data_IF_615001817514
#
_entry.id   IF_615001817514
#
_cell.length_a   1.000
_cell.length_b   1.000
_cell.length_c   1.000
_cell.angle_alpha   90.00
_cell.angle_beta   90.00
_cell.angle_gamma   90.00
#
_symmetry.space_group_name_H-M   'P 1'
#
loop_
_entity.id
_entity.type
_entity.pdbx_description
1 polymer ?
#
# COMPACT_ATOMS: atom_id res chain seq x y z
N UNK A 1 4.83 20.71 5.50
CA UNK A 1 5.31 19.93 5.63
C UNK A 1 6.78 19.10 5.78
N UNK A 2 6.72 18.01 6.01
CA UNK A 2 7.72 17.23 5.83
C UNK A 2 7.96 15.96 4.70
N UNK A 3 9.75 16.55 4.30
CA UNK A 3 9.42 15.53 3.05
C UNK A 3 9.72 14.15 4.34
N UNK A 4 8.95 12.35 3.80
CA UNK A 4 9.10 11.47 4.16
C UNK A 4 9.29 10.52 3.09
N UNK A 5 10.71 9.81 3.14
CA UNK A 5 10.72 8.77 2.15
C UNK A 5 9.30 7.86 1.53
N UNK A 6 8.01 7.59 2.58
CA UNK A 6 7.64 6.29 2.16
C UNK A 6 6.22 7.13 2.88
N UNK A 7 4.96 6.96 2.00
CA UNK A 7 3.89 7.23 2.22
C UNK A 7 2.98 6.83 3.06
N UNK A 8 2.64 6.48 4.04
CA UNK A 8 1.92 5.32 4.88
C UNK A 8 0.71 5.13 4.33
N UNK A 9 0.13 4.02 3.95
CA UNK A 9 -0.98 3.63 3.58
C UNK A 9 -2.20 3.60 4.30
N UNK A 10 -2.64 4.62 4.80
CA UNK A 10 -3.50 4.88 6.10
C UNK A 10 -4.59 6.25 4.98
N UNK A 11 -5.84 6.06 5.01
CA UNK A 11 -6.79 6.80 5.10
C UNK A 11 -7.89 7.26 6.02
N UNK A 12 -7.75 8.80 6.33
CA UNK A 12 -8.48 9.12 7.41
C UNK A 12 -9.89 9.77 6.99
N UNK A 13 -10.98 9.89 7.41
CA UNK A 13 -12.07 10.08 7.16
C UNK A 13 -12.96 11.19 8.18
N UNK A 14 -12.46 12.32 7.59
CA UNK A 14 -13.01 13.37 8.75
C UNK A 14 -14.03 13.62 8.96
N UNK A 15 -15.03 13.66 10.19
CA UNK A 15 -15.95 14.52 10.95
C UNK A 15 -16.29 15.63 10.60
N UNK A 16 -17.50 16.21 10.80
CA UNK A 16 -17.82 17.21 10.81
C UNK A 16 -17.05 18.33 11.65
N UNK A 17 -16.72 17.64 13.38
CA UNK A 17 -15.97 18.53 14.09
C UNK A 17 -14.41 17.84 14.34
N UNK A 18 -14.23 17.07 13.44
CA UNK A 18 -13.12 16.26 14.32
C UNK A 18 -11.31 17.26 13.52
N UNK A 19 -11.26 18.13 12.54
CA UNK A 19 -10.08 18.54 12.53
C UNK A 19 -10.13 20.25 12.15
N UNK A 20 -9.80 21.02 13.06
CA UNK A 20 -9.63 22.38 12.27
C UNK A 20 -9.88 22.39 11.02
N UNK A 21 -10.47 23.42 10.38
CA UNK A 21 -10.71 24.08 9.21
C UNK A 21 -9.31 24.33 8.39
N UNK A 22 -8.55 25.05 9.31
CA UNK A 22 -6.93 25.15 9.25
C UNK A 22 -6.33 24.17 8.80
N UNK A 23 -6.43 23.20 9.27
CA UNK A 23 -5.37 21.93 9.37
C UNK A 23 -5.82 21.11 7.96
N UNK A 24 -7.17 20.84 8.05
CA UNK A 24 -7.88 20.42 6.49
C UNK A 24 -7.39 20.99 5.11
N UNK A 25 -6.15 21.46 4.92
CA UNK A 25 -5.38 22.18 3.86
C UNK A 25 -4.37 21.97 3.27
N UNK A 26 -4.51 20.97 2.30
CA UNK A 26 -3.05 20.62 1.73
C UNK A 26 -2.54 21.66 0.67
N UNK A 27 -1.36 21.81 0.73
CA UNK A 27 -0.70 22.93 -0.30
C UNK A 27 -1.02 23.00 -1.73
N UNK A 28 -1.70 22.08 -2.18
CA UNK A 28 -2.87 21.88 -3.55
C UNK A 28 -3.81 21.63 -3.59
N UNK A 29 -4.70 21.52 -2.37
CA UNK A 29 -6.01 22.08 -2.73
C UNK A 29 -6.62 22.58 -0.95
N UNK A 30 -7.39 23.92 -0.88
CA UNK A 30 -8.06 24.33 0.05
C UNK A 30 -8.59 23.32 1.20
N UNK A 31 -9.44 22.42 1.09
CA UNK A 31 -9.82 21.52 1.48
C UNK A 31 -10.53 19.92 1.22
N UNK A 32 -9.82 18.91 2.08
CA UNK A 32 -9.69 17.53 1.76
C UNK A 32 -10.86 16.94 2.28
N UNK A 33 -11.48 16.36 1.52
CA UNK A 33 -12.85 15.69 2.41
C UNK A 33 -11.93 14.00 2.55
N UNK A 34 -10.91 13.50 2.22
CA UNK A 34 -10.38 12.58 2.95
C UNK A 34 -8.71 12.83 3.06
N UNK A 35 -7.90 12.10 3.82
CA UNK A 35 -6.72 12.13 4.63
C UNK A 35 -5.82 11.48 3.97
N UNK A 36 -4.75 10.69 3.32
CA UNK A 36 -3.54 10.12 3.06
C UNK A 36 -2.55 10.26 3.91
N UNK A 37 -1.88 9.10 4.21
CA UNK A 37 -0.33 9.08 4.80
C UNK A 37 -0.48 9.00 6.35
N UNK A 38 0.85 9.94 6.32
CA UNK A 38 1.04 10.14 8.15
C UNK A 38 0.04 10.58 8.54
N UNK A 39 -0.41 11.92 8.43
CA UNK A 39 -1.67 12.69 8.97
C UNK A 39 -2.65 11.41 9.67
N UNK A 40 -2.95 10.88 8.52
CA UNK A 40 -3.95 9.90 8.24
C UNK A 40 -3.77 9.17 9.63
N UNK A 41 -2.82 8.58 9.65
CA UNK A 41 -1.87 7.62 10.08
C UNK A 41 -1.83 7.99 11.72
N UNK A 42 -1.73 9.26 12.33
CA UNK A 42 -1.15 9.77 13.66
C UNK A 42 -2.41 10.25 14.23
N UNK A 43 -3.03 10.76 13.26
CA UNK A 43 -4.57 11.14 13.78
C UNK A 43 -5.59 10.05 13.95
N UNK A 44 -5.66 9.47 13.17
CA UNK A 44 -6.95 8.62 12.67
C UNK A 44 -6.40 7.35 13.64
N UNK A 45 -4.99 7.08 14.28
CA UNK A 45 -4.65 6.33 15.55
C UNK A 45 -5.59 6.97 17.25
N UNK A 46 -5.93 7.54 16.59
CA UNK A 46 -6.64 8.63 18.21
C UNK A 46 -8.01 8.52 17.71
N UNK A 47 -8.78 7.98 16.43
CA UNK A 47 -10.15 7.92 16.20
C UNK A 47 -10.13 6.86 15.33
N UNK A 48 -9.96 5.25 15.78
CA UNK A 48 -9.62 4.47 14.50
C UNK A 48 -11.12 4.02 14.12
N UNK A 49 -11.94 4.28 14.62
CA UNK A 49 -13.62 4.05 13.88
C UNK A 49 -13.60 4.98 12.19
N UNK A 50 -12.60 5.75 12.16
CA UNK A 50 -12.54 6.73 10.93
C UNK A 50 -10.91 6.27 10.44
N UNK A 51 -10.14 5.36 10.63
CA UNK A 51 -9.25 5.37 9.82
C UNK A 51 -9.04 3.99 9.52
N UNK A 52 -9.31 4.27 7.70
CA UNK A 52 -9.16 3.00 6.64
C UNK A 52 -7.36 2.63 7.03
N UNK A 53 -7.06 1.51 7.33
CA UNK A 53 -5.84 0.88 7.06
C UNK A 53 -6.23 -0.23 6.09
N UNK A 54 -5.03 -1.03 6.00
CA UNK A 54 -4.84 -2.16 5.49
C UNK A 54 -5.33 -2.16 3.71
N UNK A 55 -6.37 -1.06 3.06
CA UNK A 55 -6.58 -1.07 1.96
C UNK A 55 -6.58 -2.21 1.25
N UNK A 56 -5.00 -2.28 0.31
CA UNK A 56 -4.59 -2.99 -0.40
C UNK A 56 -4.78 -4.78 0.22
N UNK A 57 -4.90 -4.83 1.14
CA UNK A 57 -5.47 -6.85 1.57
C UNK A 57 -6.51 -6.51 1.37
N UNK A 58 -7.54 -5.55 1.54
CA UNK A 58 -9.03 -5.72 1.22
C UNK A 58 -9.08 -5.47 -0.18
N UNK A 59 -8.27 -4.67 -1.06
CA UNK A 59 -8.18 -5.10 -2.61
C UNK A 59 -8.23 -6.52 -3.24
N UNK A 60 -7.43 -7.30 -2.26
CA UNK A 60 -7.26 -8.67 -3.16
C UNK A 60 -7.82 -9.78 -2.27
N UNK A 61 -9.35 -9.06 -1.33
CA UNK A 61 -9.38 -9.96 -0.94
C UNK A 61 -10.79 -10.84 -1.34
N UNK A 62 -10.74 -11.88 -1.93
CA UNK A 62 -11.78 -12.74 -2.92
C UNK A 62 -13.08 -12.35 -2.66
N UNK A 63 -13.63 -12.49 -0.71
CA UNK A 63 -14.61 -12.80 -0.05
C UNK A 63 -15.55 -11.50 0.44
N UNK A 64 -14.92 -10.38 0.09
CA UNK A 64 -15.06 -9.14 0.06
C UNK A 64 -15.56 -8.28 -0.97
N UNK A 65 -16.31 -7.49 -1.44
CA UNK A 65 -17.10 -6.59 -2.71
C UNK A 65 -16.55 -5.59 -2.47
N UNK A 66 -15.62 -5.48 -3.20
CA UNK A 66 -14.00 -4.35 -3.19
C UNK A 66 -14.63 -3.42 -3.61
N UNK A 67 -15.75 -2.88 -4.53
CA UNK A 67 -16.09 -1.74 -4.83
C UNK A 67 -17.18 -0.78 -3.80
N UNK A 68 -17.93 -1.77 -3.26
CA UNK A 68 -18.45 -1.43 -2.33
C UNK A 68 -17.90 -0.52 -0.87
N UNK A 69 -18.74 0.01 0.08
CA UNK A 69 -18.51 1.28 0.84
C UNK A 69 -18.24 0.57 2.01
N UNK A 70 -17.22 0.03 2.51
CA UNK A 70 -17.08 -1.12 3.32
C UNK A 70 -16.01 -0.78 4.48
N UNK A 71 -15.36 -0.20 4.52
CA UNK A 71 -13.97 0.69 5.07
C UNK A 71 -14.70 2.15 5.48
N UNK A 72 -14.02 2.17 6.93
CA UNK A 72 -13.07 1.45 7.94
C UNK A 72 -14.22 -0.01 8.06
N UNK A 73 -13.59 -1.17 8.74
CA UNK A 73 -14.16 -2.17 8.60
C UNK A 73 -14.91 -2.54 9.83
N UNK A 74 -15.93 -2.55 10.06
CA UNK A 74 -16.70 -2.71 11.43
C UNK A 74 -16.96 -1.79 11.94
N UNK A 75 -17.03 -0.53 11.52
CA UNK A 75 -17.36 0.82 11.88
C UNK A 75 -18.82 1.45 11.42
N UNK A 76 -19.44 1.91 12.57
CA UNK A 76 -21.01 2.56 12.88
C UNK A 76 -20.69 3.58 12.65
N UNK A 77 -21.43 4.68 12.14
CA UNK A 77 -22.26 6.27 12.05
C UNK A 77 -21.15 6.61 11.47
N UNK A 78 -20.12 6.21 10.37
CA UNK A 78 -19.41 7.19 9.58
C UNK A 78 -19.61 6.54 8.22
N UNK A 79 -18.72 7.61 7.21
CA UNK A 79 -19.12 7.55 6.04
C UNK A 79 -18.18 6.68 5.96
N UNK A 80 -18.39 5.66 4.79
CA UNK A 80 -17.19 4.35 4.09
C UNK A 80 -16.88 4.49 3.15
N UNK A 81 -15.49 4.11 2.67
CA UNK A 81 -14.93 4.30 1.24
C UNK A 81 -15.12 2.65 0.80
N UNK A 82 -14.80 2.65 -0.40
CA UNK A 82 -14.33 1.14 -1.11
C UNK A 82 -13.14 0.88 -0.95
N UNK A 83 -12.52 -0.03 -1.11
CA UNK A 83 -10.88 -0.45 -0.97
C UNK A 83 -10.82 0.10 -2.73
N UNK A 84 -11.46 0.03 -3.76
CA UNK A 84 -11.01 1.19 -4.62
C UNK A 84 -10.50 1.75 -4.23
N UNK A 85 -11.45 3.10 -4.06
CA UNK A 85 -11.68 4.19 -3.26
C UNK A 85 -10.72 4.63 -2.57
N UNK A 86 -10.01 3.81 -1.47
CA UNK A 86 -8.80 4.20 -0.31
C UNK A 86 -7.95 3.72 -1.57
N UNK A 87 -8.07 3.13 -2.30
CA UNK A 87 -6.37 2.80 -3.10
C UNK A 87 -6.04 4.02 -4.11
N UNK A 88 -6.83 4.60 -4.48
CA UNK A 88 -7.70 5.38 -5.69
C UNK A 88 -6.90 7.07 -4.61
N UNK A 89 -7.30 7.35 -3.44
CA UNK A 89 -7.06 8.19 -2.76
C UNK A 89 -5.62 8.54 -2.48
N UNK A 90 -5.28 7.01 -2.28
CA UNK A 90 -3.58 7.46 -2.02
C UNK A 90 -2.75 7.99 -3.60
N UNK A 91 -3.08 7.03 -4.20
CA UNK A 91 -2.55 7.62 -5.73
C UNK A 91 -2.94 9.02 -6.03
N UNK A 92 -4.43 9.37 -5.83
CA UNK A 92 -4.19 10.47 -6.12
C UNK A 92 -3.83 11.81 -4.96
N UNK A 93 -2.94 11.29 -3.59
CA UNK A 93 -2.21 11.86 -3.00
C UNK A 93 -0.74 12.30 -3.83
N UNK A 94 -0.62 10.66 -4.04
CA UNK A 94 0.70 10.89 -4.95
C UNK A 94 0.93 11.97 -5.96
N UNK A 95 0.27 11.61 -6.44
CA UNK A 95 -0.03 12.63 -7.88
C UNK A 95 -0.38 13.88 -7.59
N UNK A 96 -0.84 14.65 -7.20
CA UNK A 96 -1.21 15.99 -6.58
C UNK A 96 0.35 16.53 -5.99
N UNK A 97 1.05 15.52 -4.85
CA UNK A 97 1.85 16.27 -4.52
C UNK A 97 3.03 16.59 -5.44
N UNK A 98 3.46 15.03 -6.07
CA UNK A 98 4.36 15.45 -7.58
C UNK A 98 3.92 16.69 -8.30
N UNK A 99 2.74 16.48 -8.69
CA UNK A 99 2.47 18.07 -9.81
C UNK A 99 3.07 19.10 -8.79
N UNK A 100 2.48 19.21 -7.68
CA UNK A 100 2.91 20.42 -6.90
C UNK A 100 4.13 20.90 -6.28
N UNK A 101 5.16 19.91 -6.18
CA UNK A 101 6.66 20.06 -6.31
C UNK A 101 7.67 20.48 -8.06
N UNK A 102 6.79 19.53 -8.47
CA UNK A 102 7.51 19.72 -10.34
C UNK A 102 6.94 21.11 -10.78
N UNK A 103 5.95 21.64 -11.00
CA UNK A 103 5.11 22.59 -11.29
C UNK A 103 5.64 23.21 -12.67
N UNK A 104 6.04 22.12 -13.86
CA UNK A 104 6.25 22.24 -14.60
C UNK A 104 5.33 21.08 -15.53
N UNK A 105 3.78 21.81 -16.21
CA UNK A 105 2.95 20.82 -16.62
C UNK A 105 3.38 19.68 -17.63
N UNK A 106 4.65 19.33 -18.15
CA UNK A 106 5.01 18.85 -19.38
C UNK A 106 5.68 17.26 -18.49
N UNK A 107 5.58 17.93 -17.22
CA UNK A 107 6.15 17.01 -16.12
C UNK A 107 5.65 16.79 -14.98
N UNK A 108 4.21 16.55 -15.42
CA UNK A 108 3.39 16.16 -14.46
C UNK A 108 3.32 14.96 -14.36
N UNK A 109 2.67 13.95 -13.42
CA UNK A 109 2.64 12.08 -13.35
C UNK A 109 1.85 11.84 -14.11
N UNK A 110 1.02 12.43 -14.99
CA UNK A 110 -0.13 11.87 -16.02
C UNK A 110 0.32 12.01 -17.63
N UNK A 111 1.27 12.99 -17.23
CA UNK A 111 2.24 13.00 -18.83
C UNK A 111 3.60 12.06 -18.72
N UNK A 112 3.99 11.13 -17.83
CA UNK A 112 5.02 10.62 -17.23
C UNK A 112 4.90 9.32 -17.84
N UNK A 113 5.50 8.07 -18.08
CA UNK A 113 5.65 6.82 -18.21
C UNK A 113 5.81 6.14 -16.49
N UNK A 114 4.53 5.81 -15.86
CA UNK A 114 4.49 5.47 -14.50
C UNK A 114 4.33 3.80 -14.47
N UNK A 115 5.75 3.37 -13.53
CA UNK A 115 5.06 1.69 -13.27
C UNK A 115 4.74 1.79 -11.70
N UNK A 116 3.39 0.90 -11.33
CA UNK A 116 2.58 0.58 -10.46
C UNK A 116 3.25 -0.83 -10.06
N UNK A 117 3.62 -1.20 -8.99
CA UNK A 117 4.08 -2.24 -8.27
C UNK A 117 2.85 -3.15 -7.73
N UNK A 118 2.31 -3.98 -8.24
CA UNK A 118 1.68 -4.73 -7.44
C UNK A 118 2.13 -6.12 -6.85
N UNK A 119 1.29 -7.03 -5.79
CA UNK A 119 1.87 -8.32 -5.19
C UNK A 119 1.66 -9.32 -6.68
N UNK A 120 2.62 -10.41 -6.75
CA UNK A 120 2.73 -11.70 -8.01
C UNK A 120 1.39 -12.38 -7.30
N UNK A 121 0.69 -12.74 -6.42
CA UNK A 121 -0.52 -12.97 -5.93
C UNK A 121 -1.83 -12.26 -6.24
N UNK A 122 -1.45 -11.01 -6.84
CA UNK A 122 -2.63 -10.40 -7.60
C UNK A 122 -3.49 -11.19 -8.98
N UNK A 123 -4.55 -11.55 -8.68
CA UNK A 123 -5.11 -12.40 -9.81
C UNK A 123 -6.02 -11.11 -10.82
N UNK A 124 -6.18 -11.33 -12.13
CA UNK A 124 -6.72 -10.53 -13.16
C UNK A 124 -7.84 -9.56 -12.51
N UNK A 125 -8.71 -9.76 -11.42
CA UNK A 125 -9.72 -8.65 -11.11
C UNK A 125 -8.92 -7.85 -10.00
N UNK A 126 -7.99 -7.91 -9.56
CA UNK A 126 -7.42 -7.26 -8.43
C UNK A 126 -5.96 -6.34 -9.24
N UNK A 127 -5.76 -6.83 -10.75
CA UNK A 127 -5.09 -5.87 -11.22
C UNK A 127 -6.04 -4.84 -11.77
N UNK A 128 -6.91 -5.36 -12.76
CA UNK A 128 -8.00 -4.39 -12.65
C UNK A 128 -8.70 -3.81 -12.25
N UNK A 129 -8.82 -3.74 -10.82
CA UNK A 129 -9.16 -2.82 -9.61
C UNK A 129 -8.03 -1.89 -9.54
N UNK A 130 -6.87 -2.01 -9.84
CA UNK A 130 -5.89 -1.19 -9.07
C UNK A 130 -5.72 -0.35 -10.30
N UNK A 131 -6.12 -0.98 -11.42
CA UNK A 131 -6.45 -0.07 -12.85
C UNK A 131 -7.46 0.94 -12.59
N UNK A 132 -8.42 0.68 -12.01
CA UNK A 132 -9.64 1.45 -11.79
C UNK A 132 -9.24 2.83 -10.80
N UNK A 133 -8.51 2.31 -9.78
CA UNK A 133 -7.98 3.23 -8.70
C UNK A 133 -6.99 4.25 -9.85
N UNK A 134 -5.96 3.70 -10.34
CA UNK A 134 -5.21 4.20 -11.35
C UNK A 134 -5.96 5.22 -11.84
N UNK A 135 -7.15 5.03 -12.78
CA UNK A 135 -7.91 5.98 -13.39
C UNK A 135 -8.46 6.79 -12.79
N UNK A 136 -8.96 6.27 -12.16
CA UNK A 136 -10.00 7.79 -10.65
C UNK A 136 -9.26 8.51 -10.26
N UNK A 137 -7.75 8.65 -10.11
CA UNK A 137 -6.49 9.14 -9.95
C UNK A 137 -5.55 9.81 -10.90
N UNK A 138 -6.57 9.29 -11.67
CA UNK A 138 -5.80 10.54 -13.09
C UNK A 138 -4.77 10.63 -13.58
N UNK A 139 -3.86 9.01 -13.14
CA UNK A 139 -2.59 9.19 -13.87
C UNK A 139 -2.21 9.42 -15.39
N UNK A 140 -3.25 9.40 -16.18
CA UNK A 140 -2.83 9.38 -17.54
C UNK A 140 -2.99 8.41 -18.34
N UNK A 141 -2.17 7.70 -19.34
CA UNK A 141 -2.70 6.39 -19.97
C UNK A 141 -1.46 5.65 -20.38
N UNK A 142 -0.21 6.35 -19.64
CA UNK A 142 1.49 6.01 -19.67
C UNK A 142 1.38 4.70 -18.45
N UNK A 143 0.36 3.75 -18.25
CA UNK A 143 0.70 3.11 -16.77
C UNK A 143 0.55 2.11 -17.12
N UNK A 144 1.79 1.09 -16.15
CA UNK A 144 2.22 -0.31 -16.50
C UNK A 144 2.16 -1.07 -14.77
N UNK A 145 1.22 -1.98 -14.85
CA UNK A 145 1.39 -2.82 -13.97
C UNK A 145 2.98 -3.65 -13.71
N UNK A 146 3.92 -4.04 -12.55
CA UNK A 146 4.74 -4.72 -12.72
C UNK A 146 4.77 -5.34 -11.38
N UNK A 147 5.36 -6.75 -10.89
CA UNK A 147 5.22 -7.27 -9.56
C UNK A 147 5.76 -7.09 -9.07
N UNK A 148 6.07 -6.99 -7.83
CA UNK A 148 6.74 -6.32 -6.55
C UNK A 148 7.74 -6.94 -6.80
N UNK A 149 8.23 -8.42 -6.54
CA UNK A 149 8.97 -9.34 -6.53
C UNK A 149 10.20 -9.04 -7.80
N UNK A 150 9.50 -8.92 -9.07
CA UNK A 150 10.18 -8.55 -10.22
C UNK A 150 10.75 -6.99 -9.98
N UNK A 151 10.21 -6.01 -9.34
CA UNK A 151 10.58 -4.78 -9.15
C UNK A 151 11.76 -4.92 -8.40
N UNK A 152 11.65 -5.54 -7.13
CA UNK A 152 12.57 -6.12 -6.11
C UNK A 152 13.96 -5.80 -6.82
N UNK A 153 14.04 -7.34 -7.98
CA UNK A 153 14.70 -8.27 -8.23
C UNK A 153 16.14 -7.08 -8.79
N UNK A 154 14.73 -6.42 -10.10
CA UNK A 154 15.42 -5.40 -10.69
C UNK A 154 16.04 -3.89 -10.18
N UNK A 155 15.68 -3.62 -9.31
CA UNK A 155 16.45 -2.98 -8.16
C UNK A 155 17.49 -3.01 -7.42
N UNK A 156 17.64 -4.52 -7.23
CA UNK A 156 19.15 -5.57 -6.47
C UNK A 156 20.25 -5.28 -7.96
N UNK A 157 19.46 -5.70 -8.96
CA UNK A 157 19.96 -5.87 -9.83
C UNK A 157 20.61 -4.76 -10.52
N UNK A 158 20.16 -3.05 -10.77
CA UNK A 158 20.62 -2.22 -10.45
C UNK A 158 22.05 -1.40 -9.86
N UNK A 159 21.54 -2.04 -8.48
CA UNK A 159 22.27 -1.73 -7.18
C UNK A 159 23.83 -2.77 -7.02
N UNK A 160 23.37 -3.53 -8.10
CA UNK A 160 24.90 -4.55 -7.90
C UNK A 160 25.30 -4.42 -9.66
N UNK A 161 25.44 -3.87 -11.00
CA UNK A 161 25.54 -3.57 -11.71
C UNK A 161 27.04 -4.03 -12.48
N UNK A 162 28.00 -3.73 -11.10
CA UNK A 162 28.98 -3.79 -11.71
C UNK A 162 29.65 -5.55 -11.15
N UNK A 163 28.62 -5.81 -10.49
CA UNK A 163 29.03 -7.59 -9.70
C UNK A 163 28.41 -8.60 -9.53
N UNK A 164 26.84 -8.40 -9.83
CA UNK A 164 25.92 -9.27 -9.83
C UNK A 164 26.05 -10.51 -10.77
N UNK A 165 26.73 -10.49 -11.47
CA UNK A 165 27.53 -11.62 -12.31
C UNK A 165 28.61 -12.29 -11.40
N UNK A 166 28.68 -12.42 -10.40
CA UNK A 166 29.98 -13.17 -9.34
C UNK A 166 28.93 -13.60 -8.24
N UNK A 167 27.55 -13.06 -8.51
CA UNK A 167 26.38 -13.17 -7.13
C UNK A 167 25.82 -14.10 -7.57
N UNK A 168 25.41 -14.12 -8.72
CA UNK A 168 24.39 -15.35 -9.76
C UNK A 168 24.42 -15.68 -11.23
N UNK A 169 24.91 -17.22 -10.77
CA UNK A 169 24.92 -17.76 -12.15
C UNK A 169 23.94 -18.31 -12.82
N UNK A 170 24.23 -18.82 -14.12
CA UNK A 170 23.01 -19.31 -15.19
C UNK A 170 22.50 -20.47 -14.19
N UNK A 171 21.00 -20.74 -14.52
CA UNK A 171 20.22 -21.68 -13.67
C UNK A 171 20.33 -21.41 -12.17
N UNK A 172 21.02 -20.74 -11.43
CA UNK A 172 20.50 -20.47 -10.00
C UNK A 172 19.12 -19.97 -10.00
N UNK A 173 18.66 -20.34 -8.63
CA UNK A 173 17.24 -20.30 -8.28
C UNK A 173 17.43 -19.31 -7.20
N UNK A 174 16.53 -17.94 -7.81
CA UNK A 174 16.60 -16.57 -6.60
C UNK A 174 15.49 -16.85 -5.84
N UNK A 175 15.24 -16.91 -4.21
CA UNK A 175 14.26 -16.76 -3.69
C UNK A 175 13.71 -15.12 -3.15
N UNK A 176 12.49 -14.30 -3.79
CA UNK A 176 12.42 -12.92 -3.25
C UNK A 176 11.40 -13.43 -2.69
N UNK A 177 11.69 -12.98 -1.36
CA UNK A 177 10.64 -12.86 -0.25
C UNK A 177 10.30 -11.60 0.26
N UNK A 178 8.62 -11.30 -0.01
CA UNK A 178 8.43 -9.64 0.24
C UNK A 178 7.56 -9.48 1.44
N UNK A 179 7.85 -9.31 2.75
CA UNK A 179 7.36 -9.01 3.88
C UNK A 179 6.66 -7.80 3.70
N UNK A 180 5.66 -6.97 3.55
CA UNK A 180 4.88 -6.30 3.39
C UNK A 180 3.92 -6.03 4.64
N UNK A 181 3.09 -4.56 4.87
CA UNK A 181 2.11 -4.57 6.32
C UNK A 181 1.28 -5.31 6.20
N UNK A 182 0.63 -5.84 5.30
CA UNK A 182 -0.64 -6.71 5.40
C UNK A 182 -0.30 -8.02 4.58
N UNK A 183 0.77 -8.49 3.96
CA UNK A 183 0.67 -9.52 3.24
C UNK A 183 2.45 -9.74 2.94
N UNK A 184 2.39 -11.48 2.52
CA UNK A 184 4.07 -11.85 2.73
C UNK A 184 3.90 -12.82 1.15
N UNK A 185 4.37 -12.02 0.07
CA UNK A 185 4.66 -13.08 -1.13
C UNK A 185 6.03 -13.64 -1.16
N UNK A 186 5.99 -14.90 -1.79
CA UNK A 186 7.57 -15.47 -2.14
C UNK A 186 7.42 -15.80 -3.78
N UNK A 187 8.33 -15.24 -3.99
CA UNK A 187 8.88 -15.89 -5.60
C UNK A 187 10.08 -16.68 -6.13
N UNK A 188 10.13 -17.38 -6.58
CA UNK A 188 11.06 -18.55 -7.40
C UNK A 188 11.80 -17.59 -8.56
N UNK A 189 12.46 -16.96 -9.07
CA UNK A 189 13.04 -16.55 -10.09
C UNK A 189 14.24 -16.97 -10.43
N UNK A 190 14.51 -17.90 -11.64
CA UNK A 190 15.52 -18.35 -12.44
C UNK A 190 16.49 -17.49 -13.18
N UNK A 191 18.16 -17.54 -13.41
CA UNK A 191 18.60 -17.04 -14.40
C UNK A 191 18.21 -17.56 -15.71
N UNK A 192 18.69 -17.41 -16.37
CA UNK A 192 18.39 -18.38 -17.85
C UNK A 192 19.41 -17.36 -18.68
N UNK A 193 20.49 -18.12 -19.28
CA UNK A 193 21.07 -17.70 -20.15
C UNK A 193 20.30 -17.84 -21.95
N UNK A 194 19.94 -16.56 -22.40
CA UNK A 194 19.24 -16.68 -24.12
C UNK A 194 20.10 -15.81 -24.93
N UNK A 195 20.65 -16.15 -25.88
CA UNK A 195 21.41 -15.58 -27.31
C UNK A 195 22.56 -14.96 -26.26
N UNK A 196 23.31 -15.12 -25.42
CA UNK A 196 23.91 -14.61 -24.86
C UNK A 196 24.05 -13.66 -24.06
N UNK A 197 22.69 -12.73 -23.72
CA UNK A 197 22.07 -12.24 -23.07
C UNK A 197 21.23 -12.95 -21.68
N UNK A 198 21.76 -12.16 -20.23
CA UNK A 198 21.06 -12.58 -19.19
C UNK A 198 19.31 -12.50 -19.39
N UNK A 199 18.62 -13.78 -18.97
CA UNK A 199 17.03 -13.40 -18.82
C UNK A 199 16.89 -13.82 -17.66
N UNK A 200 16.35 -13.46 -16.83
CA UNK A 200 15.39 -13.77 -15.65
C UNK A 200 13.84 -14.19 -15.87
N UNK A 201 13.78 -15.36 -15.41
CA UNK A 201 12.46 -15.86 -15.90
C UNK A 201 12.03 -16.32 -14.89
N UNK A 202 10.86 -16.19 -14.08
CA UNK A 202 9.55 -16.38 -12.95
C UNK A 202 9.21 -17.64 -13.03
N UNK A 203 10.07 -18.74 -12.21
CA UNK A 203 9.66 -19.66 -12.00
C UNK A 203 8.36 -20.41 -11.65
N UNK A 204 7.87 -19.62 -10.35
CA UNK A 204 7.06 -19.62 -9.66
C UNK A 204 6.70 -19.07 -8.68
N UNK A 205 5.37 -18.74 -8.13
CA UNK A 205 4.51 -17.57 -7.33
C UNK A 205 4.43 -18.43 -5.95
N UNK A 206 4.31 -18.18 -4.85
CA UNK A 206 4.10 -18.85 -3.33
C UNK A 206 3.01 -18.85 -3.67
N UNK A 207 1.85 -19.44 -2.57
CA UNK A 207 0.35 -19.00 -2.15
C UNK A 207 0.62 -17.70 -1.47
N UNK A 208 -0.88 -16.74 -1.76
CA UNK A 208 -0.29 -15.50 -1.15
C UNK A 208 -1.20 -15.39 0.22
N UNK A 209 -0.36 -15.09 1.26
CA UNK A 209 0.03 -14.97 2.66
C UNK A 209 -0.76 -13.70 2.67
N UNK A 210 -2.26 -13.37 3.82
CA UNK A 210 -2.48 -12.17 3.95
C UNK A 210 -1.92 -12.11 5.75
N UNK A 211 -0.59 -12.25 5.99
CA UNK A 211 0.08 -12.01 6.76
C UNK A 211 1.64 -11.02 6.74
N UNK A 212 1.55 -10.31 7.71
CA UNK A 212 2.46 -8.91 7.45
C UNK A 212 2.60 -8.39 8.77
N UNK A 213 3.24 -7.27 8.29
CA UNK A 213 3.44 -6.55 9.62
C UNK A 213 2.42 -6.32 10.58
N UNK A 214 1.08 -6.03 9.86
CA UNK A 214 -0.38 -5.47 10.88
C UNK A 214 -0.50 -7.00 11.56
N UNK A 215 -0.18 -8.01 11.24
CA UNK A 215 -0.13 -9.22 11.81
C UNK A 215 0.82 -9.35 13.12
N UNK A 216 1.75 -8.81 13.20
CA UNK A 216 2.85 -8.87 13.91
C UNK A 216 2.51 -8.19 15.01
N UNK A 217 2.09 -6.68 14.63
CA UNK A 217 1.69 -5.20 15.69
C UNK A 217 0.21 -6.10 16.29
N UNK A 218 -0.87 -6.94 15.49
CA UNK A 218 -1.76 -7.49 16.35
C UNK A 218 -1.03 -8.58 17.23
N UNK A 219 -0.36 -9.21 16.91
CA UNK A 219 0.46 -10.39 17.76
C UNK A 219 0.58 -9.90 19.16
N UNK A 220 1.83 -9.05 19.10
CA UNK A 220 2.21 -8.14 20.47
C UNK A 220 0.94 -7.45 20.70
N UNK A 221 0.21 -6.42 20.12
CA UNK A 221 -1.37 -6.29 21.14
C UNK A 221 -1.95 -7.14 22.07
N UNK A 222 -2.25 -8.07 21.91
CA UNK A 222 -2.80 -9.41 22.36
C UNK A 222 -1.75 -9.91 23.36
N UNK A 223 -0.18 -9.92 23.38
CA UNK A 223 0.77 -10.24 24.68
C UNK A 223 0.98 -8.96 25.39
N UNK A 224 0.55 -8.30 24.71
CA UNK A 224 1.06 -7.00 25.52
C UNK A 224 -0.58 -6.87 26.88
N UNK A 225 -2.01 -7.01 26.06
CA UNK A 225 -3.24 -7.20 26.74
C UNK A 225 -2.63 -8.38 27.63
N UNK A 226 -2.71 -9.40 27.42
CA UNK A 226 -2.42 -10.56 28.30
C UNK A 226 -2.01 -10.47 29.53
N UNK A 227 -0.57 -9.37 29.45
CA UNK A 227 -0.06 -8.75 30.70
C UNK A 227 -0.92 -7.83 31.70
N UNK A 228 -1.77 -7.62 31.22
CA UNK A 228 -2.72 -6.88 32.07
C UNK A 228 -3.96 -8.09 32.69
N UNK A 229 -3.83 -9.36 33.15
CA UNK A 229 -4.53 -10.55 33.07
C UNK A 229 -5.62 -10.06 34.53
N UNK A 230 -5.59 -9.17 35.09
CA UNK A 230 -6.97 -8.52 36.09
C UNK A 230 -7.28 -6.94 35.89
N UNK A 231 -7.55 -6.92 34.69
CA UNK A 231 -8.39 -5.80 34.54
C UNK A 231 -9.76 -6.42 33.30
N UNK A 232 -10.61 -5.51 33.27
CA UNK A 232 -11.50 -6.15 32.16
C UNK A 232 -10.87 -6.03 30.85
N UNK A 233 -11.21 -6.37 29.75
CA UNK A 233 -10.85 -6.66 28.07
C UNK A 233 -10.94 -5.24 27.77
N UNK A 234 -9.92 -4.58 26.81
CA UNK A 234 -9.99 -3.51 26.43
C UNK A 234 -11.19 -3.42 25.62
N UNK A 235 -12.09 -2.13 25.35
CA UNK A 235 -12.68 -1.55 24.20
C UNK A 235 -12.67 -2.10 22.88
N UNK A 236 -13.44 -2.52 22.22
CA UNK A 236 -13.02 -2.01 20.55
C UNK A 236 -11.93 -1.29 20.07
N UNK A 237 -12.38 -0.09 20.57
CA UNK A 237 -11.83 1.57 20.22
C UNK A 237 -10.27 1.33 20.72
N UNK A 238 -10.24 0.58 21.91
CA UNK A 238 -8.80 0.82 22.94
C UNK A 238 -7.92 0.06 22.27
N UNK A 239 -8.41 -0.93 22.26
CA UNK A 239 -7.64 -2.27 21.15
C UNK A 239 -7.17 -1.74 19.79
N UNK A 240 -8.10 -1.30 19.28
CA UNK A 240 -7.87 -1.25 17.76
C UNK A 240 -6.43 0.19 17.80
N UNK A 241 -6.64 0.79 19.05
CA UNK A 241 -5.57 1.93 19.19
C UNK A 241 -4.50 1.41 20.02
N UNK A 242 -4.82 0.36 20.86
CA UNK A 242 -3.27 -0.42 21.31
C UNK A 242 -2.49 -1.10 20.02
N UNK A 243 -3.13 -1.75 18.84
CA UNK A 243 -2.60 -2.61 17.55
C UNK A 243 -2.16 -1.44 16.29
N UNK A 244 -2.65 -0.12 16.50
CA UNK A 244 -1.95 0.88 15.34
C UNK A 244 -0.94 1.78 16.26
N UNK A 245 -0.19 1.33 17.69
CA UNK A 245 1.06 2.06 18.46
C UNK A 245 2.44 1.49 18.45
#
# INVERSE_FOLDING_TARGET
FTKVPVLPSFLYIPGEYDISKEVLKHPWKKREDLFAGTFARDHGSKLPSRLVSSAKSWLCNPNADRRSKILPWGSEGVEKVSPVTATAEYLLHIRKAWNHFVKDEDKFLENQFVVITVPASFNEEARELTMEAVKTAEFGNSVTLLEEPLAAFYSWLINHEDDWQTKVNPDDLILVCDVGGGTTDFSLISLKESEGSPRFERIAVGEHLILGGDNIDLALARKVEAKFKNRKPLSADKWKTLAHR
#
